data_IF_775361812403
#
_entry.id   IF_775361812403
#
_cell.length_a   1.000
_cell.length_b   1.000
_cell.length_c   1.000
_cell.angle_alpha   90.00
_cell.angle_beta   90.00
_cell.angle_gamma   90.00
#
_symmetry.space_group_name_H-M   'P 1'
#
loop_
_entity.id
_entity.type
_entity.pdbx_description
1 polymer ?
#
# COMPACT_ATOMS: atom_id res chain seq x y z
N UNK A 1 -11.56 15.68 -0.97
CA UNK A 1 -10.57 15.33 -0.56
C UNK A 1 -10.44 15.96 0.87
N UNK A 2 -10.85 16.92 1.40
CA UNK A 2 -10.63 17.68 2.59
C UNK A 2 -11.27 17.01 3.58
N UNK A 3 -12.74 16.40 3.45
CA UNK A 3 -13.18 15.79 4.99
C UNK A 3 -11.93 14.25 5.65
N UNK A 4 -11.40 14.18 4.31
CA UNK A 4 -10.75 12.82 4.71
C UNK A 4 -9.72 12.97 5.47
N UNK A 5 -8.45 14.63 5.32
CA UNK A 5 -7.59 14.76 5.89
C UNK A 5 -7.86 15.53 7.12
N UNK A 6 -9.33 16.24 7.54
CA UNK A 6 -9.58 16.26 8.49
C UNK A 6 -9.86 15.30 9.38
N UNK A 7 -10.11 14.30 9.34
CA UNK A 7 -10.63 13.11 9.83
C UNK A 7 -9.11 12.39 10.76
N UNK A 8 -8.04 12.50 9.54
CA UNK A 8 -6.48 12.45 9.84
C UNK A 8 -6.31 13.06 11.03
N UNK A 9 -6.56 14.51 11.15
CA UNK A 9 -5.80 15.35 11.94
C UNK A 9 -6.41 15.14 13.33
N UNK A 10 -7.52 15.10 13.40
CA UNK A 10 -8.75 15.06 14.60
C UNK A 10 -7.76 13.86 14.87
N UNK A 11 -8.07 12.68 14.68
CA UNK A 11 -7.75 11.53 15.30
C UNK A 11 -5.73 11.49 15.98
N UNK A 12 -4.93 12.27 15.02
CA UNK A 12 -3.37 12.67 15.50
C UNK A 12 -3.24 13.66 17.03
N UNK A 13 -4.80 14.50 16.93
CA UNK A 13 -5.30 15.32 18.39
C UNK A 13 -5.16 14.17 19.61
N UNK A 14 -6.42 13.39 19.20
CA UNK A 14 -6.24 11.79 20.07
C UNK A 14 -5.43 11.15 20.59
N UNK A 15 -4.46 11.05 19.46
CA UNK A 15 -3.32 10.14 19.44
C UNK A 15 -2.27 10.73 20.52
N UNK A 16 -2.29 12.43 20.26
CA UNK A 16 -1.08 12.98 21.36
C UNK A 16 -1.70 12.94 22.77
N UNK A 17 -2.48 13.20 22.91
CA UNK A 17 -3.13 13.03 24.57
C UNK A 17 -3.08 11.54 24.75
N UNK A 18 -2.61 10.18 24.01
CA UNK A 18 -3.17 9.00 24.22
C UNK A 18 -0.94 8.19 24.69
N UNK A 19 -0.53 9.39 23.96
CA UNK A 19 0.92 9.20 23.58
C UNK A 19 1.52 10.17 25.21
N UNK A 20 0.83 11.43 25.40
CA UNK A 20 1.63 11.79 26.94
C UNK A 20 1.18 10.85 27.63
N UNK A 21 0.32 9.95 28.01
CA UNK A 21 0.52 8.40 28.97
C UNK A 21 1.35 7.58 28.76
N UNK A 22 1.90 7.25 27.86
CA UNK A 22 2.72 6.49 27.04
C UNK A 22 3.93 6.98 26.12
N UNK A 23 4.97 7.06 27.04
CA UNK A 23 6.08 7.60 26.47
C UNK A 23 6.66 7.22 25.81
N UNK A 24 7.22 5.72 25.42
CA UNK A 24 7.18 5.24 24.88
C UNK A 24 6.69 4.77 23.20
N UNK A 25 5.42 5.17 23.10
CA UNK A 25 4.24 5.03 21.72
C UNK A 25 4.98 5.62 21.02
N UNK A 26 4.90 4.81 19.74
CA UNK A 26 5.79 5.49 18.78
C UNK A 26 4.15 6.39 17.99
N UNK A 27 3.79 7.12 17.09
CA UNK A 27 3.05 7.57 16.11
C UNK A 27 3.95 7.30 14.29
N UNK A 28 3.41 6.50 13.93
CA UNK A 28 3.97 6.88 12.38
C UNK A 28 2.88 7.00 11.75
N UNK A 29 2.63 7.66 10.68
CA UNK A 29 1.85 8.47 9.77
C UNK A 29 2.73 7.69 8.48
N UNK A 30 1.53 7.09 7.51
CA UNK A 30 1.80 6.46 6.20
C UNK A 30 0.62 6.98 5.28
N UNK A 31 0.28 6.12 4.07
CA UNK A 31 -0.45 6.17 2.74
C UNK A 31 -0.47 6.94 1.72
N UNK A 32 -1.20 7.34 0.93
CA UNK A 32 -1.46 8.07 -0.30
C UNK A 32 -1.20 9.62 0.23
N UNK A 33 -1.60 9.74 1.63
CA UNK A 33 -1.82 11.96 1.73
C UNK A 33 -0.70 12.07 2.09
N UNK A 34 0.55 10.95 2.52
CA UNK A 34 1.91 10.87 2.72
C UNK A 34 2.77 11.90 1.58
N UNK A 35 2.25 11.41 0.08
CA UNK A 35 2.49 11.84 -1.07
C UNK A 35 2.42 13.22 -1.12
N UNK A 36 1.27 13.95 -0.27
CA UNK A 36 1.00 15.53 -0.60
C UNK A 36 2.23 16.55 0.07
N UNK A 37 2.96 17.30 -0.72
CA UNK A 37 4.07 17.63 -0.30
C UNK A 37 3.44 18.81 1.17
N UNK A 38 2.51 19.33 0.41
CA UNK A 38 2.03 20.34 1.70
C UNK A 38 1.14 19.90 2.74
N UNK A 39 0.88 18.34 2.67
CA UNK A 39 0.22 17.49 3.77
C UNK A 39 1.55 17.51 4.73
N UNK A 40 2.94 16.69 4.04
CA UNK A 40 3.78 16.50 4.31
C UNK A 40 4.65 17.48 5.30
N UNK A 41 4.29 18.56 5.10
CA UNK A 41 5.02 20.17 5.47
C UNK A 41 4.61 20.05 6.57
N UNK A 42 2.41 20.13 6.80
CA UNK A 42 1.90 20.11 8.05
C UNK A 42 2.02 19.39 9.20
N UNK A 43 2.84 18.01 8.47
CA UNK A 43 2.50 17.27 10.11
C UNK A 43 3.79 18.08 10.50
N UNK A 44 4.85 17.66 9.80
CA UNK A 44 6.54 18.34 10.05
C UNK A 44 6.58 19.28 11.14
N UNK A 45 5.35 20.63 10.60
CA UNK A 45 5.72 21.86 11.27
C UNK A 45 4.73 21.79 12.72
N UNK A 46 3.16 21.71 12.17
CA UNK A 46 2.72 21.65 12.83
C UNK A 46 2.47 20.48 14.21
N UNK A 47 2.66 18.52 13.80
CA UNK A 47 2.26 17.63 14.64
C UNK A 47 3.87 17.30 15.02
N UNK A 48 4.96 17.90 15.50
CA UNK A 48 6.38 17.47 15.72
C UNK A 48 6.03 16.52 16.99
N UNK A 49 5.14 16.22 17.66
CA UNK A 49 4.75 14.78 18.06
C UNK A 49 4.58 13.00 17.43
N UNK A 50 4.60 13.24 15.81
CA UNK A 50 4.14 12.11 15.21
C UNK A 50 6.09 11.91 14.73
N UNK A 51 5.94 10.64 14.89
CA UNK A 51 7.82 10.11 15.28
C UNK A 51 8.39 10.22 13.51
N UNK A 52 6.94 9.24 12.90
CA UNK A 52 7.86 8.75 11.73
C UNK A 52 6.83 8.90 10.49
N UNK A 53 7.09 9.81 9.21
CA UNK A 53 6.38 9.85 8.13
C UNK A 53 6.65 9.08 7.28
N UNK A 54 6.83 8.67 6.44
CA UNK A 54 6.36 7.47 5.02
C UNK A 54 5.70 7.51 4.16
N UNK A 55 5.70 7.08 2.62
CA UNK A 55 5.33 7.38 1.90
C UNK A 55 3.98 6.09 1.46
N UNK A 56 3.86 5.64 0.36
CA UNK A 56 3.42 4.78 -0.62
C UNK A 56 4.38 3.44 -1.03
N UNK A 57 5.36 4.18 -1.27
CA UNK A 57 6.05 3.24 -1.77
C UNK A 57 7.48 2.83 -0.85
N UNK A 58 7.70 3.21 0.08
CA UNK A 58 8.78 2.50 1.36
C UNK A 58 7.77 1.79 2.39
N UNK A 59 6.93 1.55 2.40
CA UNK A 59 6.38 0.44 2.76
C UNK A 59 7.00 -0.76 3.76
N UNK A 60 7.97 -1.30 3.20
CA UNK A 60 8.84 -2.47 3.18
C UNK A 60 10.03 -2.18 4.64
N UNK A 61 10.42 -0.75 4.40
CA UNK A 61 11.15 0.33 4.79
C UNK A 61 10.93 0.45 6.51
N UNK A 62 9.73 0.31 6.89
CA UNK A 62 9.31 0.30 7.95
C UNK A 62 9.83 -0.10 9.19
N UNK A 63 10.69 -1.34 9.55
CA UNK A 63 11.56 -1.73 10.53
C UNK A 63 13.00 -0.78 10.87
N UNK A 64 13.33 -0.18 9.58
CA UNK A 64 14.98 0.56 9.46
C UNK A 64 14.14 1.85 10.03
N UNK A 65 13.20 2.16 9.39
CA UNK A 65 12.45 3.81 9.99
C UNK A 65 11.80 3.65 11.28
N UNK A 66 11.66 2.82 12.12
CA UNK A 66 11.28 2.62 13.31
C UNK A 66 13.03 2.40 14.33
N UNK A 67 13.86 1.90 13.57
CA UNK A 67 15.03 2.11 14.14
C UNK A 67 16.18 3.27 13.66
N UNK A 68 15.66 3.98 13.11
CA UNK A 68 16.15 5.63 12.28
C UNK A 68 15.69 6.46 13.30
N UNK A 69 14.43 6.35 13.71
CA UNK A 69 13.65 6.91 15.26
C UNK A 69 14.11 6.82 16.42
N UNK A 70 14.13 5.43 16.86
CA UNK A 70 14.79 5.17 18.20
C UNK A 70 16.00 5.74 18.25
N UNK A 71 16.95 5.77 17.57
CA UNK A 71 18.20 5.94 17.33
C UNK A 71 18.41 7.28 17.18
N UNK A 72 17.52 8.12 16.81
CA UNK A 72 18.36 9.46 16.42
C UNK A 72 17.50 10.65 17.75
N UNK A 73 16.25 10.06 17.97
CA UNK A 73 15.17 10.80 18.76
C UNK A 73 14.74 11.90 18.11
N UNK A 74 14.83 12.14 16.91
CA UNK A 74 14.45 12.97 16.03
C UNK A 74 13.12 12.47 14.72
N UNK A 75 12.20 13.64 14.61
CA UNK A 75 11.25 12.84 13.79
C UNK A 75 11.58 12.33 12.14
N UNK A 76 11.38 11.58 11.93
CA UNK A 76 11.48 10.35 10.31
C UNK A 76 10.67 10.93 10.14
N UNK A 77 11.26 11.44 8.18
CA UNK A 77 10.55 11.87 7.02
C UNK A 77 11.21 11.19 5.86
N UNK A 78 10.64 10.06 5.02
CA UNK A 78 10.94 9.59 4.71
C UNK A 78 10.00 9.13 3.47
N UNK A 79 9.79 10.23 2.18
CA UNK A 79 9.21 10.09 1.42
C UNK A 79 9.67 9.66 -0.16
N UNK A 80 9.12 8.49 -0.88
CA UNK A 80 9.34 8.37 -2.38
C UNK A 80 8.72 8.47 -3.21
N UNK A 81 9.10 9.48 -4.20
CA UNK A 81 8.63 9.66 -5.20
C UNK A 81 8.08 8.31 -6.36
N UNK A 82 9.06 7.50 -6.27
CA UNK A 82 8.61 6.17 -7.46
C UNK A 82 8.81 4.86 -6.88
N UNK A 83 8.78 3.80 -6.12
CA UNK A 83 8.97 2.17 -6.13
C UNK A 83 10.38 2.33 -6.70
N UNK A 84 11.28 1.05 -6.63
CA UNK A 84 12.27 1.01 -7.07
C UNK A 84 11.84 -0.69 -7.73
N UNK A 85 11.08 -1.18 -7.02
CA UNK A 85 11.28 -2.54 -6.92
C UNK A 85 9.61 -2.77 -6.94
N UNK A 86 9.05 -3.69 -7.11
CA UNK A 86 7.43 -4.11 -6.47
C UNK A 86 8.03 -5.30 -5.55
N UNK A 87 7.57 -4.83 -4.25
CA UNK A 87 7.90 -5.70 -3.20
C UNK A 87 6.80 -6.70 -2.85
N UNK A 88 7.03 -8.25 -2.97
CA UNK A 88 6.51 -9.12 -3.07
C UNK A 88 6.89 -9.53 -1.63
N UNK A 89 5.51 -10.56 -1.20
CA UNK A 89 5.79 -11.82 0.03
C UNK A 89 5.81 -10.62 1.31
N UNK A 90 5.16 -9.71 1.40
CA UNK A 90 5.04 -9.24 2.83
C UNK A 90 4.37 -10.12 4.05
N UNK A 91 4.69 -9.98 4.60
CA UNK A 91 3.53 -10.62 5.87
C UNK A 91 1.68 -10.43 5.89
N UNK A 92 1.01 -11.13 5.57
CA UNK A 92 -0.30 -10.38 5.83
C UNK A 92 -1.21 -11.19 6.89
N UNK A 93 -1.66 -10.71 7.44
CA UNK A 93 -3.13 -10.82 8.42
C UNK A 93 -4.31 -10.91 7.33
N UNK A 94 -4.95 -12.05 7.47
CA UNK A 94 -6.33 -12.59 6.84
C UNK A 94 -7.14 -11.73 7.75
N UNK A 95 -8.23 -11.12 7.21
CA UNK A 95 -9.33 -10.98 8.41
C UNK A 95 -9.99 -12.29 8.35
N UNK A 96 -10.53 -13.04 7.24
CA UNK A 96 -11.25 -14.33 7.10
C UNK A 96 -10.22 -15.37 6.11
N UNK A 97 -10.11 -16.68 7.11
CA UNK A 97 -9.30 -17.72 6.58
C UNK A 97 -9.73 -17.90 4.64
N UNK A 98 -10.75 -18.02 3.96
CA UNK A 98 -11.51 -18.76 3.30
C UNK A 98 -11.03 -17.47 1.69
N UNK A 99 -11.11 -16.28 1.96
CA UNK A 99 -11.11 -15.33 1.15
C UNK A 99 -9.71 -14.24 1.58
N UNK A 100 -9.05 -13.41 0.27
CA UNK A 100 -8.04 -12.70 -0.16
C UNK A 100 -8.10 -11.89 -0.66
N UNK A 101 -7.75 -10.81 -0.65
CA UNK A 101 -7.43 -9.83 -1.86
C UNK A 101 -5.89 -9.97 -2.11
N UNK A 102 -6.04 -9.77 -3.92
CA UNK A 102 -4.36 -10.03 -4.47
C UNK A 102 -4.11 -9.16 -5.45
N UNK A 103 -3.54 -7.67 -5.07
CA UNK A 103 -2.71 -7.09 -6.11
C UNK A 103 -2.46 -7.29 -6.90
N UNK A 104 -2.81 -6.56 -8.20
CA UNK A 104 -2.15 -7.61 -9.57
C UNK A 104 -1.40 -6.31 -9.98
N UNK A 105 -1.95 -4.99 -9.87
CA UNK A 105 -0.91 -3.96 -10.33
C UNK A 105 -0.88 -2.74 -9.41
N UNK A 106 -0.13 -1.51 -9.87
CA UNK A 106 -0.36 -0.56 -8.93
C UNK A 106 -0.32 0.97 -9.91
N UNK A 107 -0.96 2.08 -9.37
CA UNK A 107 -0.50 3.37 -10.07
C UNK A 107 -1.71 3.24 -11.12
N UNK A 108 -1.68 4.28 -11.64
CA UNK A 108 -2.82 3.90 -13.08
C UNK A 108 -2.27 5.61 -13.76
N UNK A 109 -2.51 5.17 -15.19
CA UNK A 109 -2.20 5.72 -16.39
C UNK A 109 -3.33 7.06 -16.75
N UNK A 110 -4.78 6.60 -16.27
CA UNK A 110 -5.82 8.08 -16.20
C UNK A 110 -5.80 9.00 -15.14
N UNK A 111 -5.47 10.00 -16.08
CA UNK A 111 -5.43 11.79 -15.65
C UNK A 111 -6.93 12.40 -15.31
N UNK A 112 -8.09 11.17 -14.76
CA UNK A 112 -9.21 11.56 -14.60
C UNK A 112 -9.38 12.76 -13.59
N UNK A 113 -10.15 14.21 -13.76
CA UNK A 113 -9.92 15.40 -13.54
C UNK A 113 -10.55 15.45 -11.96
N UNK A 114 -10.77 14.14 -10.97
CA UNK A 114 -11.50 13.91 -9.85
C UNK A 114 -10.50 13.06 -9.09
N UNK A 115 -9.26 12.29 -9.93
CA UNK A 115 -8.73 11.16 -9.17
C UNK A 115 -6.78 12.04 -8.78
N UNK A 116 -6.69 11.39 -7.53
CA UNK A 116 -5.14 11.50 -7.29
C UNK A 116 -4.23 10.67 -7.53
N UNK A 117 -4.75 9.29 -8.44
CA UNK A 117 -3.96 7.88 -8.21
C UNK A 117 -2.52 8.04 -9.25
N UNK A 118 -2.77 9.01 -10.22
CA UNK A 118 -1.09 9.27 -10.61
C UNK A 118 -0.47 10.04 -10.19
N UNK A 119 -0.38 10.59 -9.37
CA UNK A 119 -0.01 11.75 -8.30
C UNK A 119 0.92 11.30 -7.30
N UNK A 120 0.14 10.51 -6.35
CA UNK A 120 0.32 9.43 -5.25
C UNK A 120 0.76 8.32 -5.14
N UNK A 121 0.46 7.67 -6.07
CA UNK A 121 0.53 6.02 -6.64
C UNK A 121 1.38 5.74 -7.65
N UNK A 122 1.65 6.84 -8.54
CA UNK A 122 2.52 6.83 -9.86
C UNK A 122 1.86 6.39 -10.99
N UNK A 123 2.77 6.11 -11.86
CA UNK A 123 2.82 5.48 -12.82
C UNK A 123 1.83 3.89 -13.14
N UNK A 124 1.16 3.65 -13.93
CA UNK A 124 0.75 2.39 -14.06
C UNK A 124 2.02 1.33 -13.98
N UNK A 125 2.02 0.01 -13.09
CA UNK A 125 3.09 -0.91 -12.97
C UNK A 125 2.39 -2.33 -12.48
N UNK A 126 2.53 -3.29 -13.69
CA UNK A 126 1.46 -4.66 -13.60
C UNK A 126 2.58 -5.37 -13.18
N UNK A 127 1.83 -6.48 -12.05
CA UNK A 127 2.79 -7.78 -11.62
C UNK A 127 3.32 -8.78 -12.68
N UNK A 128 3.65 -9.45 -12.09
CA UNK A 128 4.48 -10.64 -13.00
C UNK A 128 3.18 -11.56 -12.98
N UNK A 129 3.09 -12.27 -14.17
CA UNK A 129 1.83 -13.12 -13.66
C UNK A 129 1.56 -14.36 -13.39
N UNK A 130 2.93 -15.02 -13.13
CA UNK A 130 3.76 -16.03 -12.28
C UNK A 130 3.68 -15.36 -11.05
N UNK A 131 4.33 -14.05 -10.49
CA UNK A 131 4.37 -14.04 -9.15
C UNK A 131 2.60 -14.06 -8.17
N UNK A 132 1.72 -13.51 -9.21
CA UNK A 132 0.09 -13.13 -8.77
C UNK A 132 0.19 -14.92 -8.73
N UNK A 133 0.14 -16.03 -9.59
CA UNK A 133 -0.23 -17.09 -9.71
C UNK A 133 0.50 -18.07 -8.38
N UNK A 134 1.84 -17.41 -8.32
CA UNK A 134 2.37 -18.35 -7.22
C UNK A 134 1.72 -17.95 -5.52
N UNK A 135 1.13 -16.30 -5.63
CA UNK A 135 0.58 -16.38 -4.40
C UNK A 135 -1.31 -17.07 -4.03
N UNK A 136 -1.92 -16.46 -5.17
CA UNK A 136 -3.01 -17.36 -5.87
C UNK A 136 -2.41 -19.02 -5.01
N UNK A 137 -1.75 -19.38 -5.43
CA UNK A 137 -1.73 -21.03 -5.41
C UNK A 137 -0.99 -21.17 -3.70
N UNK A 138 -0.42 -20.39 -3.06
CA UNK A 138 -0.11 -20.50 -1.42
C UNK A 138 -1.40 -20.13 -1.02
N UNK A 139 -2.29 -18.89 -1.07
CA UNK A 139 -3.31 -19.02 -0.47
C UNK A 139 -4.08 -20.12 -0.66
N UNK A 140 -4.14 -20.92 -1.99
CA UNK A 140 -5.63 -21.97 -1.93
C UNK A 140 -4.68 -22.66 -0.78
N UNK A 141 -3.30 -23.36 -1.21
CA UNK A 141 -2.79 -24.45 0.03
C UNK A 141 -3.22 -24.13 1.19
N UNK A 142 -2.88 -22.99 1.59
CA UNK A 142 -3.56 -22.23 3.34
C UNK A 142 -5.50 -22.03 3.64
N UNK A 143 -6.03 -22.74 2.27
CA UNK A 143 -7.16 -22.59 2.82
C UNK A 143 -8.08 -21.76 2.15
N UNK A 144 -7.74 -21.07 1.24
CA UNK A 144 -8.42 -20.17 0.66
C UNK A 144 -9.06 -20.36 -0.42
N UNK A 145 -10.20 -19.67 -0.28
CA UNK A 145 -11.59 -20.41 -1.85
C UNK A 145 -12.05 -19.60 -2.46
N UNK A 146 -11.27 -18.07 -2.35
CA UNK A 146 -11.89 -16.77 -3.37
C UNK A 146 -10.81 -15.87 -3.18
N UNK A 147 -10.25 -15.55 -3.78
CA UNK A 147 -9.27 -14.24 -4.30
C UNK A 147 -10.33 -13.01 -5.34
N UNK A 148 -9.72 -11.98 -4.78
CA UNK A 148 -10.59 -10.45 -5.30
C UNK A 148 -8.69 -10.03 -5.71
N UNK A 149 -8.86 -9.86 -7.27
CA UNK A 149 -8.02 -9.30 -7.96
C UNK A 149 -8.06 -7.79 -7.63
N UNK A 150 -7.31 -6.88 -7.08
CA UNK A 150 -6.92 -5.34 -6.80
C UNK A 150 -5.75 -5.04 -7.44
N UNK A 151 -6.40 -3.61 -7.93
CA UNK A 151 -5.61 -2.68 -8.79
C UNK A 151 -6.93 -1.42 -9.13
N UNK A 152 -5.79 -0.52 -9.36
CA UNK A 152 -6.47 1.05 -9.85
C UNK A 152 -7.67 0.97 -10.98
N UNK A 153 -7.23 0.15 -11.85
CA UNK A 153 -7.68 -0.15 -13.27
C UNK A 153 -6.84 -1.63 -13.52
N UNK A 154 -8.06 -2.21 -13.04
CA UNK A 154 -7.41 -3.57 -13.64
C UNK A 154 -8.02 -4.00 -15.03
N UNK A 155 -8.47 -3.54 -15.87
CA UNK A 155 -7.99 -3.82 -17.00
C UNK A 155 -7.50 -3.22 -18.23
N UNK A 156 -6.26 -2.59 -17.56
CA UNK A 156 -5.20 -2.18 -17.63
C UNK A 156 -4.03 -2.92 -17.73
N UNK A 157 -4.21 -4.28 -17.12
CA UNK A 157 -3.15 -5.15 -16.31
C UNK A 157 -2.00 -5.82 -17.80
N UNK A 158 -1.10 -5.82 -17.45
CA UNK A 158 0.16 -6.22 -18.21
C UNK A 158 0.32 -5.36 -19.11
N UNK A 159 -0.45 -4.52 -19.18
CA UNK A 159 0.21 -3.03 -20.73
C UNK A 159 1.95 -2.64 -20.36
N UNK A 160 2.15 -3.31 -19.00
CA UNK A 160 3.49 -2.54 -18.81
C UNK A 160 4.88 -3.66 -18.40
N UNK A 161 4.22 -4.72 -18.94
CA UNK A 161 5.37 -5.88 -18.78
C UNK A 161 6.09 -6.06 -19.55
N UNK A 162 7.46 -6.31 -20.11
CA UNK A 162 8.48 -6.55 -21.17
C UNK A 162 7.36 -8.25 -22.18
N UNK A 163 6.58 -8.72 -21.67
CA UNK A 163 5.88 -9.64 -22.40
C UNK A 163 4.64 -9.16 -21.91
N UNK A 164 3.69 -8.40 -22.31
CA UNK A 164 2.08 -8.55 -22.32
C UNK A 164 0.81 -9.19 -22.25
N UNK A 165 0.82 -9.12 -21.14
CA UNK A 165 -0.46 -10.54 -20.62
C UNK A 165 -1.69 -9.30 -20.85
N UNK A 166 -2.83 -10.19 -21.61
CA UNK A 166 -4.29 -9.44 -21.06
C UNK A 166 -5.03 -9.87 -19.56
N UNK A 167 -5.39 -9.16 -19.29
CA UNK A 167 -6.38 -9.41 -17.76
C UNK A 167 -6.90 -10.37 -18.14
N UNK A 168 -7.86 -10.64 -19.01
CA UNK A 168 -8.60 -11.68 -19.84
C UNK A 168 -7.28 -13.31 -19.57
N UNK A 169 -6.56 -13.44 -19.74
CA UNK A 169 -5.63 -14.52 -19.96
C UNK A 169 -4.99 -14.56 -18.42
N UNK A 170 -4.61 -13.24 -17.91
CA UNK A 170 -4.24 -13.87 -16.67
C UNK A 170 -5.63 -14.50 -15.36
N UNK A 171 -7.16 -14.00 -15.75
CA UNK A 171 -7.88 -14.87 -15.49
C UNK A 171 -8.17 -16.13 -15.13
N UNK A 172 -8.11 -16.33 -16.92
CA UNK A 172 -7.50 -17.78 -17.42
C UNK A 172 -6.48 -18.94 -16.81
N UNK A 173 -5.65 -18.21 -16.81
CA UNK A 173 -4.45 -18.53 -15.70
C UNK A 173 -4.38 -18.87 -14.84
N UNK A 174 -5.40 -18.09 -13.61
CA UNK A 174 -5.53 -17.90 -12.30
C UNK A 174 -6.99 -19.17 -11.93
N UNK A 175 -7.80 -19.59 -12.91
CA UNK A 175 -8.88 -20.46 -13.04
C UNK A 175 -8.31 -21.82 -12.91
N UNK A 176 -6.70 -22.14 -13.70
CA UNK A 176 -6.24 -23.83 -13.87
C UNK A 176 -5.67 -23.50 -12.07
N UNK A 177 -5.91 -22.81 -10.90
CA UNK A 177 -5.27 -23.57 -9.83
C UNK A 177 -6.00 -24.23 -9.42
N UNK A 178 -6.16 -25.87 -8.89
CA UNK A 178 -6.98 -26.27 -8.01
C UNK A 178 -7.16 -25.90 -6.83
N UNK A 179 -8.49 -26.18 -6.25
CA UNK A 179 -8.95 -26.10 -4.83
C UNK A 179 -9.26 -23.84 -5.06
N UNK A 180 -8.91 -23.40 -5.51
CA UNK A 180 -9.59 -21.87 -6.19
C UNK A 180 -11.23 -21.98 -6.64
N UNK A 181 -11.86 -21.61 -5.85
CA UNK A 181 -13.45 -21.63 -6.15
C UNK A 181 -13.86 -20.67 -6.80
N UNK A 182 -13.39 -19.08 -6.65
CA UNK A 182 -13.99 -18.13 -7.04
C UNK A 182 -12.94 -17.36 -7.30
N UNK A 183 -13.25 -16.42 -8.35
CA UNK A 183 -11.91 -14.54 -8.45
C UNK A 183 -12.90 -13.43 -8.59
#
# INVERSE_FOLDING_TARGET
>A
RENANLKVYGRLGHLKNVKRKNPHMLIAMCGCMMQEPDVVEKIRDSYKFVDIVFGTFNIYAMAKLIYNRITSGSQVIDIWEKTKDIVEELPTERKFPFKSGVNIMYGCNNFCTYCIVPYVRGREISREPKDIIMEIERLVKDGVKEVMLLGQNVDSYGKTLDKPVSFAQLLREIDKIEGLERI
#
